data_IF_285899623625
#
_entry.id   IF_285899623625
#
_cell.length_a   1.000
_cell.length_b   1.000
_cell.length_c   1.000
_cell.angle_alpha   90.00
_cell.angle_beta   90.00
_cell.angle_gamma   90.00
#
_symmetry.space_group_name_H-M   'P 1'
#
loop_
_entity.id
_entity.type
_entity.pdbx_description
1 polymer ?
#
# COMPACT_ATOMS: atom_id res chain seq x y z
N UNK A 1 25.53 -15.00 -9.65
CA UNK A 1 24.05 -15.26 -9.76
C UNK A 1 23.43 -13.98 -10.46
N UNK A 2 22.53 -14.25 -11.41
CA UNK A 2 21.22 -13.28 -12.11
C UNK A 2 20.29 -13.09 -10.92
N UNK A 3 20.46 -11.84 -9.93
CA UNK A 3 19.57 -11.76 -9.50
C UNK A 3 18.21 -10.64 -10.34
N UNK A 4 17.18 -11.00 -11.23
CA UNK A 4 16.60 -10.61 -12.15
C UNK A 4 15.42 -9.85 -11.30
N UNK A 5 15.66 -8.47 -11.00
CA UNK A 5 15.02 -7.51 -10.42
C UNK A 5 13.47 -7.23 -11.05
N UNK A 6 12.28 -7.77 -10.48
CA UNK A 6 11.35 -7.75 -11.65
C UNK A 6 10.42 -6.51 -10.66
N UNK A 7 10.03 -5.46 -11.81
CA UNK A 7 8.75 -4.32 -11.19
C UNK A 7 7.95 -5.35 -11.26
N UNK A 8 6.83 -5.66 -10.12
CA UNK A 8 5.85 -5.73 -10.07
C UNK A 8 5.22 -4.13 -9.43
N UNK A 9 4.51 -4.12 -10.54
CA UNK A 9 3.56 -2.98 -10.30
C UNK A 9 2.43 -3.34 -9.54
N UNK A 10 1.91 -3.53 -7.78
CA UNK A 10 0.89 -3.43 -7.15
C UNK A 10 -0.19 -2.67 -7.87
N UNK A 11 -1.31 -3.76 -8.70
CA UNK A 11 -2.37 -2.32 -8.70
C UNK A 11 -3.16 -2.27 -7.52
N UNK A 12 -3.45 -1.75 -6.63
CA UNK A 12 -4.34 -1.80 -5.61
C UNK A 12 -6.30 -1.95 -6.25
N UNK A 13 -6.12 -2.76 -5.58
CA UNK A 13 -8.12 -3.23 -5.62
C UNK A 13 -8.91 -1.98 -5.26
N UNK A 14 -9.28 -1.47 -6.18
CA UNK A 14 -10.55 -0.80 -6.33
C UNK A 14 -11.90 -1.32 -6.67
N UNK A 15 -12.52 -0.96 -5.62
CA UNK A 15 -14.18 -1.90 -6.07
C UNK A 15 -15.10 -1.20 -6.83
N UNK A 16 -15.50 -1.96 -7.32
CA UNK A 16 -16.85 -0.65 -8.47
C UNK A 16 -17.67 -0.40 -7.75
N UNK A 17 -17.81 0.97 -8.36
CA UNK A 17 -19.06 2.43 -8.49
C UNK A 17 -19.44 2.48 -9.64
N UNK A 18 -20.34 2.30 -10.61
CA UNK A 18 -20.77 3.10 -11.62
C UNK A 18 -20.91 4.59 -11.11
N UNK A 19 -20.29 5.44 -12.27
CA UNK A 19 -21.59 6.40 -11.92
C UNK A 19 -20.50 7.21 -13.54
N UNK A 20 -21.21 7.98 -13.73
CA UNK A 20 -21.50 9.02 -15.10
C UNK A 20 -20.23 9.29 -15.42
N UNK A 21 -20.14 9.47 -17.06
CA UNK A 21 -19.85 10.72 -17.62
C UNK A 21 -19.16 11.63 -17.76
N UNK A 22 -17.98 12.05 -17.37
CA UNK A 22 -16.99 13.34 -17.13
C UNK A 22 -16.30 13.09 -18.28
N UNK A 23 -15.82 14.42 -19.50
CA UNK A 23 -15.44 14.63 -20.35
C UNK A 23 -13.88 13.73 -20.23
N UNK A 24 -13.50 13.01 -21.84
CA UNK A 24 -12.28 12.93 -21.75
C UNK A 24 -10.64 13.51 -22.10
N UNK A 25 -9.98 13.81 -20.63
CA UNK A 25 -8.78 14.25 -21.48
C UNK A 25 -7.95 12.97 -21.97
N UNK A 26 -7.91 13.27 -23.05
CA UNK A 26 -7.20 12.06 -23.72
C UNK A 26 -5.39 12.20 -23.52
N UNK A 27 -5.25 11.45 -22.55
CA UNK A 27 -3.75 10.94 -22.48
C UNK A 27 -3.56 9.72 -23.12
N UNK A 28 -3.27 10.31 -23.97
CA UNK A 28 -2.87 8.41 -25.08
C UNK A 28 -0.94 8.50 -24.52
N UNK A 29 -1.16 7.21 -23.45
CA UNK A 29 0.31 6.78 -23.11
C UNK A 29 0.44 5.75 -24.44
N UNK A 30 1.32 5.64 -25.13
CA UNK A 30 1.98 4.96 -25.97
C UNK A 30 2.88 4.22 -25.32
N UNK A 31 2.56 3.00 -25.14
CA UNK A 31 3.06 1.62 -24.48
C UNK A 31 3.92 1.51 -25.57
N UNK A 32 5.29 1.89 -24.89
CA UNK A 32 6.35 1.44 -25.80
C UNK A 32 6.51 0.04 -25.58
N UNK A 33 5.91 -1.00 -26.80
CA UNK A 33 5.93 -2.72 -26.15
C UNK A 33 7.79 -2.69 -25.79
N UNK A 34 7.61 -3.13 -24.42
CA UNK A 34 8.38 -3.80 -23.48
C UNK A 34 9.09 -5.04 -24.49
N UNK A 35 10.47 -4.94 -24.80
CA UNK A 35 10.97 -6.18 -25.81
C UNK A 35 11.03 -7.09 -24.98
N UNK A 36 10.67 -8.37 -25.48
CA UNK A 36 10.60 -9.19 -24.61
C UNK A 36 11.94 -9.59 -23.76
N UNK A 37 11.81 -9.76 -22.52
CA UNK A 37 13.09 -10.39 -22.25
C UNK A 37 13.67 -11.76 -22.92
N UNK A 38 14.64 -11.47 -23.13
CA UNK A 38 15.34 -12.74 -24.36
C UNK A 38 15.21 -14.44 -23.21
N UNK A 39 14.63 -15.57 -23.37
CA UNK A 39 14.42 -16.54 -23.26
C UNK A 39 16.11 -16.82 -22.69
N UNK A 40 16.56 -17.71 -21.57
CA UNK A 40 17.26 -18.32 -20.94
C UNK A 40 18.15 -19.08 -22.07
N UNK A 41 19.24 -19.38 -22.56
CA UNK A 41 19.77 -19.68 -23.45
C UNK A 41 19.53 -21.63 -23.43
N UNK A 42 18.91 -22.07 -22.65
CA UNK A 42 18.26 -23.25 -22.39
C UNK A 42 16.98 -23.42 -22.45
N UNK A 43 15.86 -22.50 -22.87
CA UNK A 43 14.74 -22.77 -23.09
C UNK A 43 13.54 -23.11 -21.15
N UNK A 44 14.80 -22.34 -20.45
CA UNK A 44 13.87 -23.34 -18.82
C UNK A 44 13.11 -21.77 -18.28
N UNK A 45 12.35 -22.19 -17.83
CA UNK A 45 11.66 -21.10 -17.22
C UNK A 45 11.86 -20.75 -15.41
N UNK A 46 12.42 -19.36 -16.06
CA UNK A 46 12.59 -18.51 -14.24
C UNK A 46 11.96 -19.19 -13.69
N UNK A 47 12.33 -19.35 -12.45
CA UNK A 47 11.29 -19.47 -11.27
C UNK A 47 11.85 -18.89 -10.26
N UNK A 48 10.80 -17.89 -9.48
CA UNK A 48 11.42 -17.42 -8.30
C UNK A 48 10.55 -17.37 -7.12
N UNK A 49 11.07 -17.58 -6.03
CA UNK A 49 10.13 -17.20 -4.65
C UNK A 49 9.84 -16.13 -3.89
N UNK A 50 8.47 -16.11 -3.45
CA UNK A 50 7.93 -14.86 -3.28
C UNK A 50 7.77 -14.76 -2.02
N UNK A 51 7.92 -14.72 -0.75
CA UNK A 51 7.58 -14.75 0.30
C UNK A 51 6.36 -12.96 0.44
N UNK A 52 5.52 -13.23 0.94
CA UNK A 52 4.15 -12.51 0.90
C UNK A 52 3.20 -13.44 1.71
N UNK A 53 2.88 -12.33 2.90
CA UNK A 53 1.62 -12.77 3.69
C UNK A 53 -0.15 -12.68 2.52
N UNK A 54 -0.31 -13.34 3.19
CA UNK A 54 -2.16 -13.44 2.87
C UNK A 54 -3.08 -12.37 3.62
N UNK A 55 -3.54 -11.39 3.23
CA UNK A 55 -4.58 -10.41 4.05
C UNK A 55 -5.44 -11.21 4.43
N UNK A 56 -5.99 -11.25 6.14
CA UNK A 56 -6.98 -12.27 6.78
C UNK A 56 -8.10 -12.34 6.01
N UNK A 57 -8.06 -11.30 5.50
CA UNK A 57 -9.68 -11.56 4.52
C UNK A 57 -9.79 -11.70 3.43
N UNK A 58 -8.72 -12.07 2.81
CA UNK A 58 -8.14 -12.95 1.29
C UNK A 58 -8.22 -14.42 1.71
N UNK A 59 -7.52 -14.43 2.66
CA UNK A 59 -7.44 -16.11 3.17
C UNK A 59 -8.28 -16.45 3.16
N UNK A 60 -9.74 -16.16 3.46
CA UNK A 60 -10.57 -17.33 3.26
C UNK A 60 -11.51 -17.44 1.57
N UNK A 61 -10.55 -16.94 1.38
CA UNK A 61 -11.49 -17.38 -0.64
C UNK A 61 -10.10 -17.95 -0.83
N UNK A 62 -8.80 -17.59 -0.88
CA UNK A 62 -7.77 -18.57 -1.61
C UNK A 62 -6.63 -18.44 -0.53
N UNK A 63 -5.95 -19.38 -0.88
CA UNK A 63 -4.96 -20.16 -0.17
C UNK A 63 -3.07 -19.86 -0.77
N UNK A 64 -3.66 -19.91 -1.78
CA UNK A 64 -2.36 -19.19 -2.53
C UNK A 64 -2.59 -17.58 -3.35
N UNK A 65 -1.82 -17.11 -3.82
CA UNK A 65 -1.67 -15.95 -4.48
C UNK A 65 -1.21 -15.91 -5.77
N UNK A 66 -1.15 -17.72 -5.72
CA UNK A 66 -0.73 -18.02 -7.43
C UNK A 66 -2.19 -18.61 -8.37
N UNK A 67 -3.60 -18.17 -7.09
CA UNK A 67 -5.12 -18.09 -7.63
C UNK A 67 -5.28 -16.92 -7.84
N UNK A 68 -4.38 -15.88 -7.72
CA UNK A 68 -4.91 -14.63 -8.32
C UNK A 68 -4.35 -14.19 -9.74
N UNK A 69 -5.91 -14.49 -10.75
CA UNK A 69 -5.57 -13.48 -12.18
C UNK A 69 -4.48 -12.67 -12.41
N UNK A 70 -4.47 -11.84 -11.38
CA UNK A 70 -3.41 -10.82 -11.91
C UNK A 70 -2.04 -11.52 -12.11
N UNK A 71 -1.75 -11.69 -11.15
CA UNK A 71 -0.32 -13.11 -10.72
C UNK A 71 0.23 -13.72 -12.23
N UNK A 72 -1.25 -14.40 -12.33
CA UNK A 72 -1.20 -15.45 -13.43
C UNK A 72 -0.51 -14.82 -14.83
N UNK A 73 -1.46 -13.26 -15.05
CA UNK A 73 -1.50 -12.72 -16.06
C UNK A 73 0.26 -12.41 -16.33
N UNK A 74 0.64 -11.75 -14.99
CA UNK A 74 2.11 -11.44 -15.47
C UNK A 74 3.16 -12.44 -15.30
N UNK A 75 2.74 -13.65 -14.61
CA UNK A 75 3.53 -14.78 -15.11
C UNK A 75 3.78 -15.46 -16.30
N UNK A 76 2.54 -15.46 -16.77
CA UNK A 76 2.40 -15.61 -18.54
C UNK A 76 3.42 -14.62 -19.84
N UNK A 77 2.73 -13.32 -19.33
CA UNK A 77 3.62 -12.53 -20.09
C UNK A 77 4.95 -12.53 -19.90
N UNK A 78 5.49 -12.68 -18.72
CA UNK A 78 7.14 -12.27 -18.49
C UNK A 78 7.65 -13.62 -19.04
N UNK A 79 6.83 -14.97 -19.15
CA UNK A 79 7.04 -16.35 -19.05
C UNK A 79 8.45 -17.08 -18.11
N UNK A 80 7.58 -16.37 -16.63
CA UNK A 80 8.39 -16.89 -15.36
C UNK A 80 7.29 -17.40 -14.71
N UNK A 81 8.10 -17.99 -13.65
CA UNK A 81 7.08 -19.03 -12.50
C UNK A 81 7.50 -18.24 -11.16
N UNK A 82 6.57 -18.25 -10.45
CA UNK A 82 6.62 -17.15 -8.90
C UNK A 82 5.84 -18.37 -8.29
N UNK A 83 6.82 -18.64 -7.30
CA UNK A 83 6.36 -20.02 -5.78
C UNK A 83 5.97 -19.06 -4.43
N UNK A 84 5.17 -18.89 -3.97
CA UNK A 84 5.04 -17.91 -3.01
C UNK A 84 4.67 -18.81 -1.83
N UNK A 85 5.42 -18.19 -0.83
CA UNK A 85 5.86 -18.37 0.49
C UNK A 85 4.68 -17.89 1.00
N UNK A 86 3.41 -17.99 2.07
CA UNK A 86 2.86 -17.75 2.84
C UNK A 86 2.94 -17.84 4.24
N UNK A 87 3.00 -16.81 4.87
CA UNK A 87 2.98 -17.14 6.37
C UNK A 87 1.58 -17.31 6.71
N UNK A 88 1.68 -17.89 8.03
CA UNK A 88 -0.02 -18.41 8.64
C UNK A 88 -0.50 -17.16 9.22
N UNK A 89 -1.70 -16.70 8.95
CA UNK A 89 -2.02 -15.68 9.41
C UNK A 89 -2.08 -15.11 10.25
N UNK A 90 -1.74 -14.24 11.38
CA UNK A 90 -1.37 -13.47 12.85
C UNK A 90 -0.27 -13.98 13.07
N UNK A 91 0.72 -15.05 12.06
CA UNK A 91 1.83 -15.17 12.56
C UNK A 91 3.01 -14.58 11.65
N UNK A 92 2.55 -13.38 10.64
CA UNK A 92 3.52 -12.79 9.88
C UNK A 92 4.99 -11.84 10.39
N UNK A 93 4.75 -11.71 11.42
CA UNK A 93 5.88 -11.05 11.78
C UNK A 93 6.72 -12.42 12.53
N UNK A 94 6.26 -13.14 13.00
CA UNK A 94 7.19 -14.42 13.75
C UNK A 94 8.01 -14.92 12.87
N UNK A 95 6.88 -15.34 11.75
CA UNK A 95 7.40 -16.52 10.16
C UNK A 95 8.66 -15.20 10.04
N UNK A 96 8.11 -13.93 9.98
CA UNK A 96 9.12 -12.91 8.93
C UNK A 96 10.89 -12.99 9.49
N UNK A 97 10.54 -12.97 10.65
CA UNK A 97 11.91 -13.10 11.78
C UNK A 97 12.74 -14.63 11.39
N UNK A 98 11.97 -15.42 11.20
CA UNK A 98 12.39 -16.74 11.20
C UNK A 98 12.89 -16.92 9.67
N UNK A 99 12.49 -16.32 8.66
CA UNK A 99 13.43 -15.69 7.67
C UNK A 99 14.86 -15.62 6.98
N UNK A 100 15.67 -14.87 8.04
CA UNK A 100 16.76 -14.98 8.40
C UNK A 100 17.43 -15.78 9.50
N UNK A 101 17.03 -16.63 9.64
CA UNK A 101 17.97 -17.92 10.32
C UNK A 101 18.06 -19.28 9.19
N UNK A 102 17.39 -18.85 8.32
CA UNK A 102 17.52 -20.33 7.07
C UNK A 102 19.05 -19.68 6.61
N UNK A 103 19.45 -20.43 5.38
CA UNK A 103 20.26 -20.53 4.95
C UNK A 103 20.54 -20.02 3.65
N UNK A 104 18.90 -19.78 3.33
CA UNK A 104 18.51 -19.06 1.91
C UNK A 104 17.39 -18.49 2.11
N UNK A 105 16.97 -17.28 1.62
CA UNK A 105 16.49 -16.58 1.89
C UNK A 105 14.97 -16.60 0.31
N UNK A 106 14.18 -16.39 0.39
CA UNK A 106 12.92 -15.65 -1.19
C UNK A 106 14.01 -14.70 -1.86
N UNK A 107 13.67 -15.09 -3.30
CA UNK A 107 14.46 -13.97 -4.12
C UNK A 107 13.20 -12.90 -4.05
N UNK A 108 12.01 -12.84 -3.53
CA UNK A 108 11.41 -11.57 -3.28
C UNK A 108 10.85 -11.60 -1.57
N UNK A 109 11.12 -10.49 -1.12
CA UNK A 109 10.53 -10.28 0.24
C UNK A 109 9.49 -9.02 -0.04
N UNK A 110 8.11 -9.09 0.57
CA UNK A 110 7.00 -8.48 0.41
C UNK A 110 7.48 -7.70 2.73
N UNK A 111 7.37 -6.68 3.10
CA UNK A 111 7.49 -5.87 3.60
C UNK A 111 8.78 -6.17 4.91
N UNK A 112 9.49 -5.22 3.91
CA UNK A 112 10.82 -5.82 4.24
C UNK A 112 11.16 -4.54 4.93
N UNK A 113 10.22 -3.38 5.36
CA UNK A 113 10.60 -2.62 6.60
C UNK A 113 10.12 -2.85 7.68
N UNK A 114 9.72 -4.40 7.88
CA UNK A 114 9.44 -5.29 9.56
C UNK A 114 10.63 -5.76 9.38
N UNK A 115 11.94 -5.50 8.90
CA UNK A 115 13.29 -5.90 9.47
C UNK A 115 13.50 -5.27 10.64
N UNK A 116 13.96 -5.68 11.46
CA UNK A 116 14.79 -4.91 12.86
C UNK A 116 15.60 -3.59 12.50
N UNK A 117 14.67 -2.80 12.67
CA UNK A 117 15.51 -1.17 11.89
C UNK A 117 15.21 -0.79 10.51
N UNK A 118 14.18 -2.09 9.77
CA UNK A 118 14.04 -1.06 9.11
C UNK A 118 14.62 -2.14 7.64
N UNK A 119 13.91 -1.80 6.68
CA UNK A 119 14.79 -2.45 5.12
C UNK A 119 16.27 -1.72 4.95
N UNK A 120 16.75 -1.17 5.05
CA UNK A 120 18.09 0.36 4.84
C UNK A 120 18.39 -0.16 5.65
N UNK A 121 18.23 -1.25 6.84
CA UNK A 121 19.38 -1.91 7.75
C UNK A 121 19.70 -3.26 7.45
N UNK A 122 18.57 -3.81 6.92
CA UNK A 122 18.60 -4.98 5.96
C UNK A 122 19.62 -4.69 4.73
N UNK A 123 19.29 -3.66 4.29
CA UNK A 123 20.50 -3.56 3.25
C UNK A 123 21.98 -3.68 3.76
N UNK A 124 22.37 -2.66 5.01
CA UNK A 124 23.48 -2.64 5.76
C UNK A 124 24.21 -4.21 6.03
N UNK A 125 23.78 -4.53 6.62
CA UNK A 125 23.41 -5.99 7.22
C UNK A 125 23.75 -6.71 6.22
N UNK A 126 24.06 -6.55 4.96
CA UNK A 126 24.04 -8.16 3.51
C UNK A 126 22.51 -8.77 3.40
N UNK A 127 21.40 -8.53 4.01
CA UNK A 127 20.30 -9.35 3.55
C UNK A 127 19.66 -8.50 2.65
N UNK A 128 19.33 -7.17 2.29
CA UNK A 128 18.73 -6.86 1.37
C UNK A 128 19.83 -6.47 -0.13
N UNK A 129 19.23 -6.96 -0.96
CA UNK A 129 19.88 -5.72 -1.98
C UNK A 129 20.25 -4.24 -2.24
N UNK A 130 20.94 -3.33 -1.98
CA UNK A 130 20.92 -2.50 -2.95
C UNK A 130 20.96 -2.35 -4.26
N UNK A 131 19.80 -1.46 -4.83
CA UNK A 131 18.90 -1.38 -6.12
C UNK A 131 19.87 -0.46 -7.12
N UNK A 132 20.10 0.62 -6.33
CA UNK A 132 19.86 1.84 -6.60
C UNK A 132 20.88 2.28 -8.06
N UNK A 133 22.19 1.46 -8.22
CA UNK A 133 22.59 1.45 -9.31
C UNK A 133 21.98 0.41 -10.15
N UNK A 134 20.78 -0.53 -10.17
CA UNK A 134 20.47 -1.49 -10.98
C UNK A 134 18.61 -0.88 -10.93
N UNK A 135 18.47 0.32 -10.76
CA UNK A 135 17.06 0.95 -11.41
C UNK A 135 17.13 1.54 -12.65
N UNK A 136 17.82 2.03 -12.45
CA UNK A 136 18.19 2.81 -13.82
C UNK A 136 18.38 1.51 -15.17
N UNK A 137 18.68 0.74 -14.97
CA UNK A 137 18.81 0.07 -15.80
C UNK A 137 18.05 -0.99 -16.02
N UNK A 138 17.28 -1.44 -14.99
CA UNK A 138 16.05 -2.62 -14.30
C UNK A 138 15.19 -2.55 -14.55
N UNK A 139 14.48 -1.07 -14.02
CA UNK A 139 13.15 -1.21 -13.78
C UNK A 139 13.24 0.64 -14.55
N UNK A 140 13.40 1.18 -15.54
CA UNK A 140 13.82 2.20 -15.93
C UNK A 140 12.89 3.57 -15.71
N UNK A 141 11.30 2.94 -15.65
CA UNK A 141 10.02 3.52 -15.96
C UNK A 141 9.63 3.65 -14.17
N UNK A 142 10.10 2.80 -12.93
CA UNK A 142 9.90 3.36 -11.57
C UNK A 142 11.10 4.46 -11.30
N UNK A 143 11.88 4.12 -11.85
CA UNK A 143 13.27 5.23 -11.65
C UNK A 143 12.88 6.44 -12.09
N UNK A 144 12.21 6.85 -13.12
CA UNK A 144 11.75 7.93 -13.95
C UNK A 144 10.36 8.60 -12.88
N UNK A 145 9.97 7.66 -12.30
CA UNK A 145 8.91 8.28 -11.41
C UNK A 145 9.95 8.81 -10.10
N UNK A 146 10.74 8.09 -9.69
CA UNK A 146 11.30 8.90 -8.84
C UNK A 146 12.07 9.88 -9.24
N UNK A 147 12.43 10.23 -10.22
CA UNK A 147 13.03 11.63 -10.27
C UNK A 147 12.03 12.34 -10.82
N UNK A 148 11.12 12.40 -10.96
CA UNK A 148 9.59 13.37 -10.99
C UNK A 148 8.87 13.60 -10.08
N UNK A 149 9.47 13.10 -8.82
CA UNK A 149 8.64 13.43 -7.55
C UNK A 149 9.11 12.98 -6.13
N UNK A 150 10.10 14.35 -6.18
CA UNK A 150 10.77 14.28 -4.67
C UNK A 150 10.40 13.99 -3.35
N UNK A 151 8.72 13.95 -3.67
CA UNK A 151 8.09 13.80 -2.14
C UNK A 151 8.16 11.95 -2.11
N UNK A 152 8.16 11.16 -2.93
CA UNK A 152 8.11 9.83 -3.37
C UNK A 152 9.73 9.35 -3.26
N UNK A 153 10.64 10.29 -4.22
CA UNK A 153 11.52 10.04 -4.22
C UNK A 153 12.70 9.77 -2.54
N UNK A 154 12.13 10.71 -1.84
CA UNK A 154 12.18 11.08 -0.50
C UNK A 154 12.01 9.85 0.72
N UNK A 155 10.96 9.42 0.22
CA UNK A 155 10.14 8.27 1.14
C UNK A 155 10.71 6.80 0.27
N UNK A 156 11.31 6.74 -1.08
CA UNK A 156 11.67 5.41 -1.02
C UNK A 156 13.34 5.47 -1.03
N UNK A 157 14.02 6.39 -0.39
CA UNK A 157 15.29 5.96 -0.54
C UNK A 157 15.32 6.72 1.38
N UNK A 158 17.05 6.45 1.81
CA UNK A 158 17.48 6.89 3.11
C UNK A 158 18.01 8.06 2.29
N UNK A 159 18.73 8.56 3.27
CA UNK A 159 19.47 9.84 4.01
C UNK A 159 20.56 10.06 2.66
N UNK A 160 21.14 8.75 2.07
CA UNK A 160 22.50 8.36 1.20
C UNK A 160 21.94 8.47 -0.19
N UNK A 161 20.58 8.41 -0.43
CA UNK A 161 19.83 8.04 -1.25
C UNK A 161 19.68 6.53 -1.90
N UNK A 162 20.22 5.22 -1.00
CA UNK A 162 19.53 4.28 -1.50
C UNK A 162 18.46 3.67 -1.19
N UNK A 163 18.40 2.75 -2.42
CA UNK A 163 17.06 2.53 -2.67
C UNK A 163 17.37 1.15 -2.95
N UNK A 164 16.23 0.00 -2.16
CA UNK A 164 16.07 -1.42 -1.51
C UNK A 164 15.01 -1.76 -1.92
N UNK A 165 13.99 -1.19 -2.30
CA UNK A 165 12.89 -1.83 -2.59
C UNK A 165 11.84 -1.03 -3.65
N UNK A 166 10.51 -1.50 -4.25
CA UNK A 166 9.72 -1.12 -5.10
C UNK A 166 8.79 -0.53 -4.54
N UNK A 167 8.54 0.70 -3.46
CA UNK A 167 7.39 0.92 -3.45
C UNK A 167 6.30 1.22 -3.93
N UNK A 168 5.03 1.34 -3.38
CA UNK A 168 3.81 1.68 -4.38
C UNK A 168 3.89 3.18 -4.82
N UNK A 169 3.92 3.59 -5.68
CA UNK A 169 3.55 4.79 -6.00
C UNK A 169 2.19 5.30 -6.33
N UNK A 170 1.70 6.38 -6.02
CA UNK A 170 0.18 7.27 -6.12
C UNK A 170 0.38 8.35 -6.12
N UNK A 171 0.50 8.69 -7.50
CA UNK A 171 0.44 9.99 -8.54
C UNK A 171 -0.68 11.22 -8.08
N UNK A 172 -1.38 10.81 -7.24
CA UNK A 172 -2.47 11.83 -6.63
C UNK A 172 -2.62 11.74 -5.20
N UNK A 173 -1.61 11.31 -4.61
CA UNK A 173 -1.36 11.33 -2.99
C UNK A 173 -2.84 10.10 -2.70
N UNK A 174 -2.66 9.46 -1.60
CA UNK A 174 -3.88 9.09 -0.89
C UNK A 174 -5.32 9.48 -1.04
N UNK A 175 -6.13 9.09 -1.68
CA UNK A 175 -7.66 9.38 -1.58
C UNK A 175 -7.79 9.37 -0.43
N UNK A 176 -8.83 9.46 0.33
CA UNK A 176 -9.58 10.22 1.40
C UNK A 176 -10.20 8.27 1.57
N UNK A 177 -9.07 7.52 2.25
CA UNK A 177 -10.31 6.27 2.42
C UNK A 177 -11.27 6.39 3.41
N UNK A 178 -11.36 6.73 4.35
CA UNK A 178 -11.98 6.82 5.05
C UNK A 178 -13.06 8.23 5.36
N UNK A 179 -14.62 8.02 5.28
CA UNK A 179 -15.33 9.38 4.91
C UNK A 179 -16.53 9.77 5.82
N UNK A 180 -17.21 10.63 6.56
CA UNK A 180 -18.40 10.66 6.99
C UNK A 180 -19.03 10.37 5.95
N UNK A 181 -20.50 9.42 5.86
CA UNK A 181 -21.14 9.11 5.40
C UNK A 181 -22.61 9.94 6.10
N UNK A 182 -23.19 10.87 5.67
CA UNK A 182 -24.58 11.05 6.16
C UNK A 182 -25.56 10.25 5.50
N UNK A 183 -26.57 10.15 5.92
CA UNK A 183 -28.15 9.82 5.34
C UNK A 183 -28.52 10.71 5.36
N UNK A 184 -29.11 11.19 4.22
CA UNK A 184 -29.89 12.20 3.67
C UNK A 184 -31.44 12.23 4.08
N UNK A 185 -32.09 11.10 4.25
CA UNK A 185 -32.95 10.95 4.51
C UNK A 185 -33.18 11.27 6.19
N UNK A 186 -32.62 10.65 6.57
CA UNK A 186 -32.07 10.59 8.30
C UNK A 186 -32.35 12.25 8.08
N UNK A 187 -31.60 13.23 7.69
CA UNK A 187 -31.46 14.48 7.69
C UNK A 187 -32.53 15.34 7.66
N UNK A 188 -33.15 14.85 7.29
CA UNK A 188 -34.49 15.81 6.78
C UNK A 188 -35.54 15.57 7.41
N UNK A 189 -35.65 14.22 8.12
CA UNK A 189 -36.60 14.03 9.08
C UNK A 189 -36.48 14.54 10.35
N UNK A 190 -34.98 15.10 10.55
CA UNK A 190 -34.61 15.41 11.62
C UNK A 190 -34.08 16.85 11.64
N UNK A 191 -34.83 17.62 10.71
CA UNK A 191 -34.43 19.24 9.93
C UNK A 191 -33.35 18.84 10.23
N UNK A 192 -32.28 18.57 9.70
CA UNK A 192 -30.75 19.26 10.19
C UNK A 192 -30.29 19.62 8.79
N UNK A 193 -29.62 20.02 8.78
CA UNK A 193 -28.65 20.62 7.52
C UNK A 193 -27.11 19.61 7.66
N UNK A 194 -26.96 19.37 6.91
CA UNK A 194 -25.76 18.54 6.53
C UNK A 194 -24.40 19.30 7.52
N UNK A 195 -23.95 19.37 8.96
CA UNK A 195 -23.09 19.42 9.46
C UNK A 195 -21.94 19.69 8.79
N UNK A 196 -21.55 20.78 9.74
CA UNK A 196 -19.85 21.77 9.26
C UNK A 196 -19.23 22.16 10.26
N UNK A 197 -19.81 21.73 11.72
CA UNK A 197 -18.60 22.14 12.78
C UNK A 197 -19.05 21.49 13.89
N UNK A 198 -18.41 21.10 15.06
CA UNK A 198 -18.34 20.38 15.32
C UNK A 198 -19.55 20.16 16.69
N UNK A 199 -19.97 21.67 16.83
CA UNK A 199 -21.45 21.77 17.72
C UNK A 199 -22.39 21.79 16.37
N UNK A 200 -22.71 21.93 15.61
CA UNK A 200 -23.76 20.75 14.84
C UNK A 200 -23.93 19.77 14.21
N UNK A 201 -22.36 18.56 14.87
CA UNK A 201 -22.81 17.42 14.85
C UNK A 201 -23.44 16.87 15.90
N UNK A 202 -22.94 17.97 17.34
CA UNK A 202 -23.76 17.71 18.70
C UNK A 202 -25.03 17.57 18.39
N UNK A 203 -25.35 18.56 17.89
CA UNK A 203 -26.76 18.73 17.93
C UNK A 203 -27.82 17.97 17.11
N UNK A 204 -27.26 17.55 16.14
CA UNK A 204 -27.13 16.06 15.12
C UNK A 204 -27.92 15.39 16.12
N UNK A 205 -26.63 14.79 16.55
CA UNK A 205 -26.04 13.74 17.52
C UNK A 205 -27.39 13.80 18.50
N UNK A 206 -27.87 14.87 19.48
CA UNK A 206 -28.42 15.17 20.11
C UNK A 206 -30.29 14.74 19.74
N UNK A 207 -30.99 15.52 18.89
CA UNK A 207 -31.71 15.26 17.53
C UNK A 207 -31.82 13.65 17.27
N UNK A 208 -31.05 13.19 16.71
CA UNK A 208 -31.28 11.34 16.88
C UNK A 208 -30.91 10.37 18.06
N UNK A 209 -30.55 10.65 19.26
CA UNK A 209 -30.64 10.32 20.88
C UNK A 209 -31.97 10.49 20.93
N UNK A 210 -32.50 11.75 21.13
CA UNK A 210 -33.92 12.29 21.22
C UNK A 210 -35.04 11.32 20.76
N UNK A 211 -34.86 10.57 19.59
CA UNK A 211 -35.42 9.49 19.10
C UNK A 211 -35.29 8.18 18.81
N UNK A 212 -34.34 7.58 19.57
CA UNK A 212 -33.79 6.67 20.36
C UNK A 212 -33.12 5.97 18.99
N UNK A 213 -31.85 6.98 18.36
CA UNK A 213 -31.41 6.19 17.08
C UNK A 213 -30.08 6.53 17.25
N UNK A 214 -29.45 5.30 17.46
CA UNK A 214 -27.64 5.53 17.41
C UNK A 214 -26.76 6.72 16.58
N UNK A 215 -26.57 7.49 17.13
CA UNK A 215 -25.75 8.74 16.24
C UNK A 215 -24.58 8.19 15.53
N UNK A 216 -23.77 7.52 16.06
CA UNK A 216 -22.95 6.95 14.83
C UNK A 216 -22.38 5.74 15.70
N UNK A 217 -21.48 5.16 14.94
CA UNK A 217 -20.95 3.36 15.24
C UNK A 217 -19.51 3.94 14.91
N UNK A 218 -18.45 3.26 15.69
CA UNK A 218 -16.98 3.59 15.61
C UNK A 218 -16.61 2.10 15.41
N UNK A 219 -15.71 2.50 14.63
CA UNK A 219 -15.03 1.11 13.94
C UNK A 219 -13.83 0.99 15.09
N UNK A 220 -13.87 -0.47 15.95
CA UNK A 220 -12.96 -0.37 17.00
C UNK A 220 -11.34 0.09 16.31
N UNK A 221 -11.03 -0.11 14.86
CA UNK A 221 -9.47 -0.50 14.51
C UNK A 221 -9.42 0.76 13.74
N UNK A 222 -9.75 2.17 14.09
CA UNK A 222 -9.71 3.29 13.44
C UNK A 222 -10.35 5.17 14.20
N UNK A 223 -11.15 4.38 15.46
CA UNK A 223 -11.52 5.69 15.76
C UNK A 223 -11.27 7.00 16.08
N UNK A 224 -9.84 7.25 16.16
CA UNK A 224 -8.89 7.91 16.22
C UNK A 224 -8.65 8.73 15.40
N UNK A 225 -8.25 7.86 14.15
CA UNK A 225 -8.41 8.62 12.99
C UNK A 225 -9.46 9.18 12.34
N UNK A 226 -10.92 8.18 12.81
CA UNK A 226 -12.17 9.52 11.90
C UNK A 226 -12.31 10.95 13.15
N UNK A 227 -11.69 10.71 13.99
CA UNK A 227 -12.39 11.49 15.18
C UNK A 227 -11.35 13.03 14.69
N UNK A 228 -9.79 12.67 14.58
CA UNK A 228 -8.62 13.43 14.90
C UNK A 228 -8.91 14.28 13.68
N UNK A 229 -9.62 14.01 12.57
CA UNK A 229 -9.87 14.92 11.29
C UNK A 229 -10.88 15.85 11.50
N UNK A 230 -11.71 16.15 12.80
CA UNK A 230 -12.62 17.00 12.92
C UNK A 230 -11.74 18.46 13.70
N UNK A 231 -10.62 17.49 14.13
CA UNK A 231 -9.53 19.07 14.83
C UNK A 231 -8.77 19.28 14.21
N UNK A 232 -8.24 18.63 13.07
CA UNK A 232 -7.24 19.56 11.89
C UNK A 232 -5.80 18.87 11.88
N UNK A 233 -6.16 17.39 12.94
CA UNK A 233 -4.94 16.77 12.85
C UNK A 233 -4.57 15.32 12.87
N UNK A 234 -3.42 15.42 11.86
CA UNK A 234 -3.17 13.92 11.61
C UNK A 234 -2.76 13.58 12.56
N UNK A 235 -2.70 12.03 13.03
CA UNK A 235 -2.49 11.35 14.20
C UNK A 235 -2.21 10.01 13.59
N UNK A 236 -1.25 9.42 13.77
CA UNK A 236 -0.98 7.91 13.56
C UNK A 236 -0.42 7.14 14.76
N UNK A 237 -1.45 6.35 15.54
CA UNK A 237 -1.64 5.92 16.53
C UNK A 237 -0.42 5.20 16.65
N UNK A 238 0.28 4.85 15.88
CA UNK A 238 1.57 3.61 15.68
C UNK A 238 2.93 4.49 15.74
N UNK A 239 2.78 5.83 15.43
CA UNK A 239 3.73 6.71 14.95
C UNK A 239 3.78 7.36 16.39
N UNK A 240 2.94 7.89 16.63
CA UNK A 240 2.99 8.81 18.01
C UNK A 240 3.52 10.09 17.85
N UNK A 241 3.87 10.73 16.62
CA UNK A 241 4.55 11.89 16.23
C UNK A 241 3.31 12.70 14.89
N UNK A 242 3.42 13.74 15.09
CA UNK A 242 2.51 14.71 14.04
C UNK A 242 3.29 15.52 14.10
N UNK A 243 3.04 16.38 12.55
CA UNK A 243 2.92 17.70 12.03
C UNK A 243 2.26 19.18 12.52
N UNK A 244 2.44 19.63 12.88
CA UNK A 244 1.40 21.28 13.70
C UNK A 244 2.28 22.07 13.17
N UNK A 245 1.71 22.86 12.48
CA UNK A 245 2.48 23.69 11.39
C UNK A 245 3.76 23.36 11.04
N UNK A 246 4.73 24.27 11.43
CA UNK A 246 6.26 23.78 10.60
C UNK A 246 7.00 22.60 11.97
N UNK A 247 6.71 22.62 12.79
CA UNK A 247 6.88 21.48 14.23
C UNK A 247 6.31 20.32 13.95
N UNK A 248 7.67 18.95 14.68
CA UNK A 248 7.06 18.21 14.85
C UNK A 248 6.63 17.68 16.24
N UNK A 249 5.59 17.35 17.00
CA UNK A 249 4.90 16.99 17.85
C UNK A 249 4.90 15.55 18.37
N UNK A 250 4.92 15.13 19.77
CA UNK A 250 4.95 13.78 20.22
C UNK A 250 3.63 13.87 20.80
N UNK A 251 2.53 13.05 20.38
CA UNK A 251 1.80 12.71 21.58
C UNK A 251 1.50 11.31 21.75
N UNK A 252 1.50 11.64 23.33
CA UNK A 252 2.09 10.07 23.75
C UNK A 252 0.29 9.08 23.76
#
# INVERSE_FOLDING_TARGET
VLSVVLALAMLGMTACGNAEKSETVDNTIQSGAAESVSEGDDGEVVTLTYWAPINAAASKYVTSYSENTAYQEVMERLGIKIEFIHPAVGQEQEEFNLLFLGDKLPDIIAYADHYVGGEFQGMRDGVFQDITELAPEYAPDYYKILQNDEEFYRESTDNDGHLVSFNAYKPVGDPPFRRWVLNQALLDELDCEIPRTIDQFEEMFDKMQAKGITPYLLDRSGYEVQLMGMYDLYFNKDIHFYKWEDTVKFAP
#
